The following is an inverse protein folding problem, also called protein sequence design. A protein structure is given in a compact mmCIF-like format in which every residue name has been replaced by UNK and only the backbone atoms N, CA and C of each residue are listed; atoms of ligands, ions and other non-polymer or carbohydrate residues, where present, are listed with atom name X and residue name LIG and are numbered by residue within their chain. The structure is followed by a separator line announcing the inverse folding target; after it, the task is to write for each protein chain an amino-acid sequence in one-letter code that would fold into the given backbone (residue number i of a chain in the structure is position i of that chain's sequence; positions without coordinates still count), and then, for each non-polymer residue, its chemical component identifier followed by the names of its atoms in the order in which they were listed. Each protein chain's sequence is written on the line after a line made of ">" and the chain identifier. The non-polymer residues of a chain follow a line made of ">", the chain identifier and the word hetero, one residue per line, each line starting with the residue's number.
data_IF_647294799864
#
_entry.id   IF_647294799864
#
_cell.length_a   1.000
_cell.length_b   1.000
_cell.length_c   1.000
_cell.angle_alpha   90.00
_cell.angle_beta   90.00
_cell.angle_gamma   90.00
#
_symmetry.space_group_name_H-M   'P 1'
#
loop_
_entity.id
_entity.type
_entity.pdbx_description
1 polymer ?
#
# COMPACT_ATOMS: atom_id res chain seq x y z
N UNK A 1 53.83 -20.17 9.79
CA UNK A 1 52.60 -19.24 10.96
C UNK A 1 51.96 -18.38 9.79
N UNK A 2 51.79 -18.68 8.45
CA UNK A 2 51.02 -17.92 7.20
C UNK A 2 49.84 -18.08 6.85
N UNK A 3 49.30 -19.85 7.19
CA UNK A 3 48.40 -20.52 6.83
C UNK A 3 46.46 -20.16 7.56
N UNK A 4 47.43 -19.11 8.91
CA UNK A 4 45.99 -19.29 9.81
C UNK A 4 45.25 -17.57 9.18
N UNK A 5 45.95 -16.95 8.44
CA UNK A 5 45.25 -15.81 8.18
C UNK A 5 44.38 -15.71 7.17
N UNK A 6 44.34 -16.91 6.03
CA UNK A 6 43.87 -16.60 4.93
C UNK A 6 42.49 -17.67 5.51
N UNK A 7 42.19 -18.09 6.30
CA UNK A 7 40.88 -18.76 6.59
C UNK A 7 39.88 -17.88 7.48
N UNK A 8 40.72 -17.01 8.16
CA UNK A 8 39.52 -15.62 9.06
C UNK A 8 39.04 -14.72 7.85
N UNK A 9 39.80 -14.26 6.72
CA UNK A 9 39.36 -13.49 5.96
C UNK A 9 37.98 -13.88 5.12
N UNK A 10 37.96 -15.00 4.84
CA UNK A 10 36.80 -16.02 4.17
C UNK A 10 35.38 -15.99 4.93
N UNK A 11 35.58 -15.85 6.37
CA UNK A 11 34.42 -15.72 7.75
C UNK A 11 34.18 -14.31 7.64
N UNK A 12 34.32 -13.32 7.15
CA UNK A 12 33.74 -11.82 7.35
C UNK A 12 33.28 -11.57 6.04
N UNK A 13 32.86 -12.12 4.92
CA UNK A 13 32.40 -12.14 4.00
C UNK A 13 31.03 -12.54 3.65
N UNK A 14 30.18 -12.70 5.03
CA UNK A 14 28.90 -13.20 5.21
C UNK A 14 27.87 -12.46 5.89
N UNK A 15 28.25 -11.53 6.25
CA UNK A 15 27.51 -10.29 6.65
C UNK A 15 27.24 -9.27 6.11
N UNK A 16 27.27 -9.46 4.40
CA UNK A 16 26.48 -8.52 3.78
C UNK A 16 24.97 -8.20 4.12
N UNK A 17 24.40 -7.36 4.29
CA UNK A 17 23.65 -7.01 5.21
C UNK A 17 22.26 -7.27 3.77
N UNK A 18 21.33 -8.34 3.96
CA UNK A 18 20.41 -8.64 2.74
C UNK A 18 19.50 -7.24 2.20
N UNK A 19 19.75 -6.72 1.09
CA UNK A 19 19.35 -5.49 0.56
C UNK A 19 17.94 -5.68 0.61
N UNK A 20 17.23 -4.53 0.87
CA UNK A 20 15.54 -4.70 0.72
C UNK A 20 15.44 -5.03 -0.63
N UNK A 21 14.71 -6.38 -1.16
CA UNK A 21 14.23 -6.63 -2.13
C UNK A 21 12.97 -5.61 -3.25
N UNK A 22 13.60 -4.86 -3.20
CA UNK A 22 13.07 -4.12 -4.44
C UNK A 22 11.69 -4.60 -5.38
N UNK A 23 10.80 -5.01 -5.33
CA UNK A 23 9.83 -6.10 -6.37
C UNK A 23 8.98 -4.89 -7.15
N UNK A 24 9.52 -4.36 -8.04
CA UNK A 24 8.98 -3.14 -8.78
C UNK A 24 7.68 -3.77 -9.61
N UNK A 25 6.56 -3.81 -8.92
CA UNK A 25 5.61 -3.57 -10.55
C UNK A 25 4.95 -2.32 -10.87
N UNK A 26 5.47 -2.54 -11.96
CA UNK A 26 4.36 -1.29 -12.94
C UNK A 26 2.99 -1.32 -13.46
N UNK A 27 2.09 -0.55 -12.66
CA UNK A 27 0.92 -0.15 -12.85
C UNK A 27 0.83 0.54 -14.17
N UNK A 28 -0.10 0.07 -15.05
CA UNK A 28 0.11 0.15 -16.53
C UNK A 28 -0.92 1.01 -16.86
N UNK A 29 -1.93 2.25 -16.02
CA UNK A 29 -2.61 2.76 -16.11
C UNK A 29 -2.87 4.44 -15.67
N UNK A 30 -2.57 3.90 -14.39
CA UNK A 30 -2.78 5.55 -13.74
C UNK A 30 -1.95 6.29 -13.18
N UNK A 31 -2.44 7.72 -13.24
CA UNK A 31 -1.11 8.74 -12.90
C UNK A 31 -1.72 9.07 -11.55
N UNK A 32 -0.34 8.99 -10.49
CA UNK A 32 0.95 8.90 -10.67
C UNK A 32 1.13 7.10 -10.72
N UNK A 33 1.86 7.05 -11.40
CA UNK A 33 2.67 5.48 -11.86
C UNK A 33 3.25 5.10 -10.16
N UNK A 34 2.30 4.05 -9.97
CA UNK A 34 2.43 3.11 -8.73
C UNK A 34 3.92 2.33 -9.14
N UNK A 35 4.97 2.19 -8.01
CA UNK A 35 5.89 1.12 -8.16
C UNK A 35 5.45 0.66 -6.49
N UNK A 36 5.90 -0.90 -6.72
CA UNK A 36 5.61 -1.36 -4.51
C UNK A 36 7.62 -1.92 -4.41
N UNK A 37 7.40 -1.72 -3.43
CA UNK A 37 8.48 -2.36 -2.48
C UNK A 37 8.08 -3.58 -1.36
N UNK A 38 8.42 -4.49 -1.19
CA UNK A 38 8.08 -5.82 -0.10
C UNK A 38 9.50 -4.32 1.02
N UNK A 39 8.87 -4.92 2.01
CA UNK A 39 10.19 -4.06 2.68
C UNK A 39 10.13 -5.14 3.90
N UNK A 40 11.49 -5.41 4.70
CA UNK A 40 11.78 -5.73 6.14
C UNK A 40 10.91 -5.37 7.13
N UNK A 41 11.01 -6.07 8.31
CA UNK A 41 10.56 -5.50 9.46
C UNK A 41 10.98 -4.59 9.93
N UNK A 42 10.73 -3.61 10.99
CA UNK A 42 11.21 -2.11 11.35
C UNK A 42 11.81 -1.28 10.25
N UNK A 43 11.60 -1.42 9.32
CA UNK A 43 11.87 -0.34 7.90
C UNK A 43 10.59 0.55 8.08
N UNK A 44 9.83 0.31 7.80
CA UNK A 44 8.40 1.58 8.09
C UNK A 44 8.85 1.97 9.66
N UNK A 45 7.81 2.77 9.99
CA UNK A 45 7.72 3.81 11.52
C UNK A 45 6.64 2.56 12.47
N UNK A 46 7.05 2.70 13.53
CA UNK A 46 6.25 2.17 14.56
C UNK A 46 5.29 1.95 14.22
N UNK A 47 4.22 1.05 14.24
CA UNK A 47 2.83 0.94 14.22
C UNK A 47 2.24 0.87 12.59
N UNK A 48 3.06 1.08 11.87
CA UNK A 48 2.66 0.81 9.75
C UNK A 48 2.96 -0.71 9.33
N UNK A 49 2.24 -0.63 8.61
CA UNK A 49 2.05 -1.98 7.88
C UNK A 49 2.60 -1.45 6.56
N UNK A 50 1.57 -0.36 6.09
CA UNK A 50 2.27 0.23 4.55
C UNK A 50 2.59 1.66 5.19
N UNK A 51 2.93 2.10 3.67
CA UNK A 51 3.53 3.59 3.24
C UNK A 51 3.49 4.15 2.11
N UNK A 52 2.85 4.94 1.52
CA UNK A 52 3.17 5.61 0.33
C UNK A 52 3.77 7.22 0.09
N UNK A 53 4.36 7.18 -0.87
CA UNK A 53 5.27 8.26 -1.32
C UNK A 53 5.32 8.62 -2.60
N UNK A 54 5.09 10.22 -3.05
CA UNK A 54 4.82 10.07 -4.74
C UNK A 54 6.13 11.29 -4.74
N UNK A 55 6.73 11.31 -5.64
CA UNK A 55 7.94 12.17 -6.45
C UNK A 55 8.01 11.76 -7.87
N UNK A 56 8.37 13.00 -8.42
CA UNK A 56 8.39 13.09 -9.88
C UNK A 56 7.19 12.40 -10.81
N UNK A 57 6.23 11.87 -10.40
CA UNK A 57 4.91 11.18 -11.32
C UNK A 57 4.52 9.81 -10.80
N UNK A 58 5.80 9.17 -10.14
CA UNK A 58 5.48 8.11 -9.34
C UNK A 58 5.27 7.91 -7.97
N UNK A 59 4.40 7.43 -7.77
CA UNK A 59 4.23 7.40 -6.28
C UNK A 59 4.61 5.76 -5.85
N UNK A 60 5.55 5.60 -4.79
CA UNK A 60 6.28 4.57 -4.08
C UNK A 60 5.03 4.09 -2.92
N UNK A 61 4.49 2.62 -3.19
CA UNK A 61 3.88 2.02 -2.11
C UNK A 61 4.91 0.71 -1.36
N UNK A 62 4.92 1.06 -0.39
CA UNK A 62 6.28 0.37 0.81
C UNK A 62 5.48 -0.86 1.74
N UNK A 63 5.26 -1.88 1.62
CA UNK A 63 4.33 -2.68 2.42
C UNK A 63 5.37 -3.73 3.37
N UNK A 64 4.96 -3.96 4.32
CA UNK A 64 5.72 -4.85 5.54
C UNK A 64 5.71 -6.03 5.04
N UNK A 65 6.95 -6.51 4.97
CA UNK A 65 6.82 -7.90 4.77
C UNK A 65 6.17 -8.86 6.02
N UNK A 66 4.85 -9.79 5.10
CA UNK A 66 4.09 -10.57 5.99
C UNK A 66 2.83 -9.83 6.31
N UNK A 67 2.49 -8.55 5.54
CA UNK A 67 1.40 -7.75 6.08
C UNK A 67 0.81 -7.50 4.44
N UNK A 68 0.93 -8.42 3.49
CA UNK A 68 0.61 -7.88 1.89
C UNK A 68 -1.01 -8.47 2.21
N UNK A 69 -1.93 -7.60 1.77
CA UNK A 69 -3.07 -7.77 2.03
C UNK A 69 -4.11 -6.72 1.15
N UNK A 70 -4.96 -7.10 0.62
CA UNK A 70 -5.80 -6.10 -0.56
C UNK A 70 -6.23 -4.65 0.12
N UNK A 71 -6.67 -5.36 1.64
CA UNK A 71 -7.11 -3.48 2.23
C UNK A 71 -5.76 -2.97 2.72
N UNK A 72 -4.72 -3.44 3.38
CA UNK A 72 -3.57 -2.79 3.11
C UNK A 72 -2.83 -1.83 1.96
N UNK A 73 -2.98 -2.91 0.63
CA UNK A 73 -2.21 -2.23 -0.41
C UNK A 73 -3.40 -1.21 -1.17
N UNK A 74 -3.99 -1.68 -1.21
CA UNK A 74 -5.96 -0.66 -1.90
C UNK A 74 -5.85 0.51 -0.81
N UNK A 75 -5.35 0.69 0.46
CA UNK A 75 -4.95 1.82 1.16
C UNK A 75 -4.43 2.75 0.85
N UNK A 76 -3.00 2.46 0.68
CA UNK A 76 -1.74 2.94 0.05
C UNK A 76 -1.95 3.25 -1.25
N UNK A 77 -2.59 2.73 -1.90
CA UNK A 77 -2.90 3.06 -3.40
C UNK A 77 -3.87 4.21 -3.01
N UNK A 78 -4.48 4.03 -2.41
CA UNK A 78 -5.74 5.37 -2.37
C UNK A 78 -4.74 6.95 -1.96
N UNK A 79 -3.98 7.09 -1.19
CA UNK A 79 -2.76 7.81 -0.99
C UNK A 79 -2.22 8.33 -2.15
N UNK A 80 -2.07 6.94 -3.01
CA UNK A 80 -1.39 7.56 -4.39
C UNK A 80 -2.30 8.24 -4.84
N UNK A 81 -3.33 7.71 -5.57
CA UNK A 81 -4.39 8.48 -6.16
C UNK A 81 -5.38 9.54 -5.63
N UNK A 82 -5.01 9.99 -4.22
CA UNK A 82 -6.03 11.17 -3.73
C UNK A 82 -5.89 12.35 -4.62
N UNK A 83 -4.81 13.00 -5.08
CA UNK A 83 -5.15 13.85 -6.05
C UNK A 83 -5.38 15.62 -4.92
N UNK A 84 -5.16 15.24 -3.94
CA UNK A 84 -5.97 16.52 -2.86
C UNK A 84 -7.36 16.53 -2.99
N UNK A 85 -8.49 15.35 -3.61
CA UNK A 85 -9.74 14.94 -3.32
C UNK A 85 -9.83 14.54 -1.77
N UNK A 86 -9.18 14.03 -0.66
CA UNK A 86 -9.03 14.27 0.29
C UNK A 86 -9.33 15.43 1.43
N UNK A 87 -8.63 16.60 0.63
CA UNK A 87 -9.51 18.08 1.05
C UNK A 87 -11.01 18.21 1.91
N UNK A 88 -11.87 17.54 0.93
CA UNK A 88 -12.88 17.14 0.78
C UNK A 88 -13.66 16.27 1.77
N UNK A 89 -13.21 15.36 2.29
CA UNK A 89 -13.26 14.05 3.23
C UNK A 89 -13.03 14.96 4.87
N UNK A 90 -12.40 16.06 5.35
CA UNK A 90 -12.69 16.64 6.69
C UNK A 90 -12.14 15.72 7.53
N UNK A 91 -13.27 15.03 8.14
CA UNK A 91 -13.06 14.47 9.28
C UNK A 91 -14.02 13.41 9.51
N UNK A 92 -14.70 12.95 8.15
CA UNK A 92 -15.27 11.89 7.44
C UNK A 92 -15.25 10.45 8.10
N UNK A 93 -13.85 10.36 8.02
CA UNK A 93 -13.41 9.09 7.95
C UNK A 93 -13.33 8.50 9.70
N UNK A 94 -13.73 9.37 10.55
CA UNK A 94 -13.46 9.29 11.96
C UNK A 94 -14.62 8.05 12.64
N UNK A 95 -15.66 7.41 11.53
CA UNK A 95 -16.30 6.54 11.82
C UNK A 95 -15.83 5.12 11.78
N UNK A 96 -14.62 5.43 10.99
CA UNK A 96 -14.10 4.10 10.96
C UNK A 96 -13.33 3.82 11.61
N UNK A 97 -11.79 4.23 12.04
CA UNK A 97 -11.17 4.64 13.20
C UNK A 97 -10.86 5.74 13.66
N UNK A 98 -9.98 6.14 14.21
CA UNK A 98 -9.51 7.49 15.24
C UNK A 98 -8.49 7.88 14.11
N UNK A 99 -7.65 7.38 13.93
CA UNK A 99 -6.47 7.49 13.21
C UNK A 99 -7.10 7.78 11.46
N UNK A 100 -8.09 7.91 11.21
CA UNK A 100 -8.93 8.06 9.71
C UNK A 100 -9.65 9.30 9.81
N UNK A 101 -9.86 10.17 10.99
CA UNK A 101 -10.07 11.44 11.13
C UNK A 101 -9.23 12.19 10.27
N UNK A 102 -7.97 11.78 9.96
CA UNK A 102 -6.87 12.78 9.56
C UNK A 102 -7.78 12.77 7.67
N UNK A 103 -7.56 13.78 7.10
CA UNK A 103 -8.77 13.60 5.85
C UNK A 103 -8.29 12.48 4.57
N UNK A 104 -6.54 12.85 4.72
CA UNK A 104 -5.99 11.80 4.02
C UNK A 104 -5.96 10.40 3.98
N UNK A 105 -5.94 10.27 5.27
CA UNK A 105 -6.00 8.69 5.72
C UNK A 105 -7.85 7.93 5.63
N UNK A 106 -9.09 9.16 5.95
CA UNK A 106 -10.25 8.98 5.78
C UNK A 106 -10.52 8.80 4.32
N UNK A 107 -9.65 9.43 3.91
CA UNK A 107 -10.05 9.43 2.24
C UNK A 107 -9.57 7.70 1.51
N UNK A 108 -8.33 7.48 2.03
CA UNK A 108 -7.78 6.07 2.23
C UNK A 108 -7.82 5.15 2.00
N UNK A 109 -8.65 5.05 3.34
CA UNK A 109 -9.71 3.78 3.88
C UNK A 109 -10.77 3.62 3.06
N UNK A 110 -11.07 4.59 2.75
CA UNK A 110 -12.80 5.12 1.89
C UNK A 110 -12.52 4.18 0.68
N UNK A 111 -11.37 4.60 -0.13
CA UNK A 111 -11.10 3.72 -1.31
C UNK A 111 -10.62 2.67 -1.16
N UNK A 112 -10.07 2.15 0.05
CA UNK A 112 -9.68 0.50 0.59
C UNK A 112 -11.19 -0.73 0.58
N UNK A 113 -11.86 0.13 1.26
CA UNK A 113 -13.49 -0.33 0.92
C UNK A 113 -13.87 -0.33 -0.40
N UNK A 114 -14.08 0.76 -0.86
CA UNK A 114 -14.72 0.91 -2.10
C UNK A 114 -13.73 -0.31 -3.10
N UNK A 115 -12.72 -0.57 -2.88
CA UNK A 115 -12.05 -1.34 -4.10
C UNK A 115 -12.21 -2.79 -3.33
N UNK A 116 -12.29 -3.36 -2.07
CA UNK A 116 -12.81 -4.20 -1.58
C UNK A 116 -14.46 -4.72 -1.88
N UNK A 117 -15.24 -3.88 -1.53
CA UNK A 117 -16.85 -3.99 -2.31
C UNK A 117 -16.97 -4.92 -3.43
N UNK A 118 -15.87 -3.93 -4.35
CA UNK A 118 -16.02 -4.20 -5.99
C UNK A 118 -15.62 -5.60 -6.24
N UNK A 119 -13.99 -5.67 -5.91
CA UNK A 119 -12.74 -6.50 -6.36
C UNK A 119 -12.60 -7.68 -5.54
N UNK A 120 -13.01 -7.65 -3.85
CA UNK A 120 -12.67 -8.33 -3.07
C UNK A 120 -10.99 -8.35 -2.84
N UNK A 121 -10.74 -9.80 -2.38
CA UNK A 121 -9.21 -10.08 -2.15
C UNK A 121 -8.43 -9.63 -3.29
N UNK A 122 -8.95 -9.66 -4.42
CA UNK A 122 -7.82 -9.24 -5.45
C UNK A 122 -6.36 -8.68 -5.28
N UNK A 123 -5.09 -9.51 -5.68
CA UNK A 123 -3.58 -8.47 -5.88
C UNK A 123 -3.71 -7.71 -7.47
N UNK A 124 -3.98 -8.66 -8.04
CA UNK A 124 -4.35 -8.48 -10.08
C UNK A 124 -4.24 -6.66 -10.11
N UNK A 125 -5.88 -6.86 -9.64
CA UNK A 125 -6.38 -5.20 -9.71
C UNK A 125 -5.70 -4.11 -9.11
N UNK A 126 -5.25 -4.55 -8.05
CA UNK A 126 -3.91 -3.55 -7.64
C UNK A 126 -2.78 -3.38 -8.65
N UNK A 127 -2.59 -4.11 -9.03
CA UNK A 127 -0.82 -4.91 -10.07
C UNK A 127 0.05 -4.91 -9.03
N UNK A 128 -0.57 -5.77 -7.80
CA UNK A 128 0.87 -6.08 -6.86
C UNK A 128 1.22 -7.10 -7.51
N UNK A 129 3.16 -7.55 -7.28
CA UNK A 129 3.72 -8.18 -8.13
C UNK A 129 3.28 -9.71 -8.17
N UNK A 130 2.97 -9.93 -8.61
CA UNK A 130 3.23 -11.75 -9.68
C UNK A 130 1.84 -12.24 -9.29
N UNK A 131 0.76 -11.34 -8.94
CA UNK A 131 -0.67 -11.24 -8.64
C UNK A 131 -1.34 -11.91 -10.31
N UNK A 132 -0.38 -11.95 -11.43
CA UNK A 132 -1.35 -12.24 -12.78
C UNK A 132 -1.42 -10.74 -13.24
N UNK A 133 -1.73 -10.31 -14.45
CA UNK A 133 -2.43 -9.20 -15.10
C UNK A 133 -3.64 -9.24 -15.55
N UNK A 134 -4.48 -8.43 -15.36
CA UNK A 134 -6.23 -7.98 -15.69
C UNK A 134 -5.87 -6.61 -16.15
N UNK A 135 -7.59 -6.93 -16.87
CA UNK A 135 -7.43 -5.49 -17.62
C UNK A 135 -8.70 -5.14 -16.86
N UNK A 136 -9.74 -5.29 -15.60
CA UNK A 136 -10.05 -4.32 -14.21
C UNK A 136 -9.29 -3.16 -14.09
N UNK A 137 -9.91 -1.88 -14.06
CA UNK A 137 -9.53 -0.56 -13.81
C UNK A 137 -9.60 -0.82 -12.43
N UNK A 138 -8.71 0.22 -11.88
CA UNK A 138 -8.94 0.54 -10.54
C UNK A 138 -10.15 1.43 -9.96
N UNK A 139 -10.38 1.43 -8.67
CA UNK A 139 -12.14 2.32 -8.60
C UNK A 139 -11.27 4.03 -8.83
N UNK A 140 -11.90 4.59 -9.27
CA UNK A 140 -12.20 6.10 -9.53
C UNK A 140 -11.54 6.84 -8.88
N UNK A 141 -10.85 7.72 -8.46
CA UNK A 141 -10.55 8.60 -7.03
C UNK A 141 -11.64 9.66 -6.68
N UNK A 142 -12.62 9.63 -8.04
CA UNK A 142 -13.83 10.73 -7.75
C UNK A 142 -15.20 9.92 -7.01
N UNK A 143 -14.94 8.58 -6.72
CA UNK A 143 -15.83 8.23 -5.99
C UNK A 143 -16.07 7.97 -5.08
N UNK A 144 -14.59 8.24 -4.06
CA UNK A 144 -14.62 8.39 -2.89
C UNK A 144 -14.65 9.91 -2.18
N UNK A 145 -15.98 9.76 -2.06
CA UNK A 145 -16.48 10.88 -0.85
C UNK A 145 -16.85 10.32 0.70
N UNK A 146 -17.06 11.02 1.32
CA UNK A 146 -17.71 11.10 2.52
C UNK A 146 -19.48 10.16 2.70
N UNK A 147 -20.29 10.65 1.66
CA UNK A 147 -21.46 10.04 1.11
C UNK A 147 -21.20 8.61 0.95
N UNK A 148 -20.45 8.09 0.14
CA UNK A 148 -19.84 6.84 -0.47
C UNK A 148 -19.46 6.43 0.95
N UNK A 149 -18.38 6.37 2.13
CA UNK A 149 -18.36 6.09 3.31
C UNK A 149 -19.50 5.72 3.72
N UNK A 150 -20.55 6.39 3.61
CA UNK A 150 -21.63 6.04 4.99
C UNK A 150 -22.54 4.91 3.86
N UNK A 151 -22.38 4.47 3.17
CA UNK A 151 -23.12 3.90 1.87
C UNK A 151 -22.16 2.50 1.99
N UNK A 152 -20.90 2.52 1.95
CA UNK A 152 -20.06 1.37 1.84
C UNK A 152 -20.54 0.47 3.30
N UNK A 153 -20.19 1.49 4.33
CA UNK A 153 -19.67 0.86 5.87
C UNK A 153 -21.29 0.08 6.42
N UNK A 154 -22.88 0.70 6.16
CA UNK A 154 -23.49 0.34 6.08
C UNK A 154 -23.81 -1.14 4.96
N UNK A 155 -23.28 -1.38 3.91
CA UNK A 155 -23.07 -2.83 3.00
C UNK A 155 -21.95 -3.58 3.60
N UNK A 156 -21.03 -2.96 4.26
CA UNK A 156 -20.07 -4.28 4.61
C UNK A 156 -20.18 -4.50 6.03
N UNK A 157 -21.14 -3.49 7.13
CA UNK A 157 -22.02 -4.35 8.41
C UNK A 157 -22.88 -5.31 8.49
N UNK A 158 -23.31 -5.16 7.34
CA UNK A 158 -25.00 -5.99 7.11
C UNK A 158 -24.07 -8.01 5.96
N UNK A 159 -22.89 -7.67 6.18
CA UNK A 159 -22.47 -9.07 5.31
C UNK A 159 -21.92 -9.68 7.21
N UNK A 160 -21.73 -9.76 8.22
CA UNK A 160 -21.35 -10.87 9.68
C UNK A 160 -22.35 -11.62 9.91
#
# INVERSE_FOLDING_TARGET
>A
MTRLLLTLLALLTSCAPALPVFVTARSTSTSPRIVYAVVPQGILPPGMTGASRTFGGVCFVQIQAGSENALTIAHEVGHCLDGGRSQAFGEAGCVIRPYACESAEGFADTYALLYLERYGQRLDVLGWPGAGETTDPLPYPDEVTPERLTTLLARLGTRR
#
